data_IF_074517897066
#
_entry.id   IF_074517897066
#
_cell.length_a   1.000
_cell.length_b   1.000
_cell.length_c   1.000
_cell.angle_alpha   90.00
_cell.angle_beta   90.00
_cell.angle_gamma   90.00
#
_symmetry.space_group_name_H-M   'P 1'
#
loop_
_entity.id
_entity.type
_entity.pdbx_description
1 polymer ?
#
# COMPACT_ATOMS: atom_id res chain seq x y z
N UNK A 1 0.44 -37.91 -39.52
CA UNK A 1 1.05 -36.77 -39.65
C UNK A 1 0.02 -35.15 -39.21
N UNK A 2 0.46 -34.51 -38.48
CA UNK A 2 0.02 -33.20 -37.76
C UNK A 2 0.75 -32.79 -36.31
N UNK A 3 1.13 -31.30 -36.81
CA UNK A 3 1.62 -30.75 -36.07
C UNK A 3 1.62 -30.46 -34.66
N UNK A 4 2.45 -30.48 -33.50
CA UNK A 4 2.63 -29.95 -32.00
C UNK A 4 2.51 -28.34 -32.51
N UNK A 5 1.31 -27.87 -31.77
CA UNK A 5 1.50 -26.40 -31.39
C UNK A 5 1.86 -26.44 -29.36
N UNK A 6 3.19 -26.69 -29.48
CA UNK A 6 4.12 -25.89 -27.97
C UNK A 6 3.21 -24.44 -27.96
N UNK A 7 2.79 -23.98 -27.24
CA UNK A 7 2.56 -22.59 -26.65
C UNK A 7 3.81 -22.36 -26.31
N UNK A 8 5.24 -21.30 -26.86
CA UNK A 8 6.38 -20.73 -26.17
C UNK A 8 5.99 -19.78 -25.52
N UNK A 9 6.12 -19.56 -24.31
CA UNK A 9 5.76 -18.63 -23.47
C UNK A 9 6.98 -17.90 -23.32
N UNK A 10 7.27 -16.34 -23.78
CA UNK A 10 8.41 -15.50 -23.83
C UNK A 10 9.18 -15.69 -22.25
N UNK A 11 10.25 -15.39 -21.82
CA UNK A 11 10.85 -15.12 -21.17
C UNK A 11 11.06 -13.89 -20.99
N UNK A 12 10.25 -12.93 -20.05
CA UNK A 12 11.05 -11.44 -19.83
C UNK A 12 11.94 -11.28 -19.58
N UNK A 13 12.72 -10.66 -19.57
CA UNK A 13 14.57 -10.29 -19.18
C UNK A 13 15.04 -9.43 -17.57
N UNK A 14 13.79 -9.70 -17.11
CA UNK A 14 13.81 -8.79 -15.56
C UNK A 14 14.30 -9.21 -14.77
N UNK A 15 15.56 -9.71 -14.60
CA UNK A 15 16.63 -10.76 -13.74
C UNK A 15 18.17 -10.31 -14.05
N UNK A 16 18.91 -9.58 -15.32
CA UNK A 16 19.91 -9.67 -15.49
C UNK A 16 20.71 -8.84 -14.92
N UNK A 17 19.60 -7.28 -13.88
CA UNK A 17 20.70 -5.78 -14.39
C UNK A 17 21.02 -6.04 -12.93
N UNK A 18 19.70 -6.15 -11.66
CA UNK A 18 19.75 -6.40 -10.19
C UNK A 18 21.39 -7.23 -10.00
N UNK A 19 21.75 -8.76 -10.72
CA UNK A 19 22.77 -9.35 -10.59
C UNK A 19 24.02 -8.41 -11.20
N UNK A 20 24.05 -7.93 -11.75
CA UNK A 20 25.10 -6.77 -12.46
C UNK A 20 25.35 -5.83 -11.43
N UNK A 21 24.25 -5.20 -10.83
CA UNK A 21 24.37 -4.34 -9.75
C UNK A 21 24.97 -5.03 -8.46
N UNK A 22 24.64 -5.70 -7.92
CA UNK A 22 25.17 -6.93 -6.62
C UNK A 22 26.02 -6.85 -7.43
N UNK A 23 26.35 -7.65 -8.08
CA UNK A 23 27.98 -7.65 -8.09
C UNK A 23 29.02 -6.84 -8.65
N UNK A 24 28.54 -5.76 -8.98
CA UNK A 24 29.47 -4.32 -9.01
C UNK A 24 29.76 -3.82 -7.60
N UNK A 25 28.68 -4.08 -6.68
CA UNK A 25 28.94 -3.55 -5.52
C UNK A 25 29.97 -4.40 -4.05
N UNK A 26 30.00 -5.48 -4.72
CA UNK A 26 30.73 -6.54 -4.04
C UNK A 26 32.00 -6.34 -4.61
N UNK A 27 32.23 -5.83 -5.77
CA UNK A 27 34.24 -5.64 -6.56
C UNK A 27 34.20 -4.32 -5.90
N UNK A 28 33.49 -3.09 -5.35
CA UNK A 28 33.88 -2.18 -4.80
C UNK A 28 34.00 -2.23 -3.71
N UNK A 29 33.93 -2.81 -2.73
CA UNK A 29 33.83 -3.35 -1.33
C UNK A 29 34.91 -4.36 -0.83
N UNK A 30 35.08 -5.39 -1.59
CA UNK A 30 36.69 -5.86 -1.94
C UNK A 30 37.90 -4.98 -2.61
N UNK A 31 37.56 -4.02 -2.89
CA UNK A 31 38.76 -3.02 -3.70
C UNK A 31 38.93 -1.77 -2.34
N UNK A 32 37.96 -1.49 -1.80
CA UNK A 32 37.73 -0.38 -0.50
C UNK A 32 39.25 -1.11 0.53
N UNK A 33 38.35 -2.41 0.85
CA UNK A 33 38.75 -3.30 2.00
C UNK A 33 40.35 -3.98 1.83
N UNK A 34 40.64 -3.97 0.22
CA UNK A 34 42.35 -4.09 0.21
C UNK A 34 43.20 -3.22 0.47
N UNK A 35 42.39 -1.77 -0.32
CA UNK A 35 42.90 -0.52 -0.05
C UNK A 35 43.45 -0.19 1.79
N UNK A 36 42.50 -0.29 2.55
CA UNK A 36 42.45 -0.15 3.63
C UNK A 36 43.51 -0.74 4.25
N UNK A 37 43.66 -2.27 4.11
CA UNK A 37 44.68 -3.31 4.68
C UNK A 37 46.17 -2.81 3.80
N UNK A 38 46.16 -2.59 2.36
CA UNK A 38 47.74 -2.02 2.18
C UNK A 38 47.88 -0.44 3.17
N UNK A 39 47.09 0.55 3.36
CA UNK A 39 47.46 1.37 3.87
C UNK A 39 47.56 1.20 5.69
N UNK A 40 46.94 0.62 6.27
CA UNK A 40 47.51 -0.27 7.56
C UNK A 40 48.64 -0.47 7.55
N UNK A 41 49.35 -1.39 6.71
CA UNK A 41 50.42 -1.93 6.59
C UNK A 41 51.80 -1.15 6.95
N UNK A 42 51.46 0.01 6.66
CA UNK A 42 52.80 1.11 6.08
C UNK A 42 52.66 2.05 7.63
N UNK A 43 51.36 2.07 8.16
CA UNK A 43 51.78 3.00 9.69
C UNK A 43 52.53 2.51 10.56
N UNK A 44 53.02 3.43 11.29
CA UNK A 44 54.07 2.95 12.42
C UNK A 44 53.05 2.39 13.54
N UNK A 45 54.05 1.77 14.70
CA UNK A 45 52.87 0.92 15.86
C UNK A 45 51.72 1.50 16.63
N UNK A 46 51.89 2.84 16.57
CA UNK A 46 51.37 3.91 17.45
C UNK A 46 50.25 4.03 16.60
N UNK A 47 50.74 4.60 15.32
CA UNK A 47 49.04 4.94 15.03
C UNK A 47 48.28 3.91 14.11
N UNK A 48 48.95 2.60 14.29
CA UNK A 48 48.43 1.17 14.03
C UNK A 48 47.28 1.27 15.18
N UNK A 49 47.36 1.19 16.60
CA UNK A 49 46.57 1.57 17.24
C UNK A 49 45.51 2.50 17.48
N UNK A 50 45.97 3.51 16.68
CA UNK A 50 45.15 4.85 17.44
C UNK A 50 43.69 4.58 15.92
N UNK A 51 44.42 4.25 14.59
CA UNK A 51 43.28 4.00 13.76
C UNK A 51 42.58 2.52 13.98
N UNK A 52 43.41 1.34 14.82
CA UNK A 52 42.17 0.25 15.36
C UNK A 52 41.25 0.49 16.73
N UNK A 53 41.82 1.87 17.51
CA UNK A 53 40.69 2.30 18.30
C UNK A 53 39.65 3.32 17.62
N UNK A 54 39.68 3.66 16.39
CA UNK A 54 38.85 4.60 15.68
C UNK A 54 38.11 3.58 15.18
N UNK A 55 38.56 2.31 14.32
CA UNK A 55 37.66 1.14 13.68
C UNK A 55 36.86 0.61 14.82
N UNK A 56 37.30 0.42 15.93
CA UNK A 56 36.45 0.29 17.16
C UNK A 56 35.21 0.82 17.87
N UNK A 57 35.93 1.95 17.76
CA UNK A 57 34.79 2.97 18.15
C UNK A 57 33.48 3.45 17.12
N UNK A 58 33.96 3.53 15.79
CA UNK A 58 33.19 3.26 14.44
C UNK A 58 32.29 1.98 14.66
N UNK A 59 32.88 1.19 14.77
CA UNK A 59 31.81 -0.27 14.52
C UNK A 59 31.30 -0.65 15.77
N UNK A 60 31.60 0.20 17.05
CA UNK A 60 30.32 0.28 18.17
C UNK A 60 29.35 1.17 17.64
N UNK A 61 29.68 2.37 16.98
CA UNK A 61 28.47 3.10 16.50
C UNK A 61 27.59 3.26 15.93
N UNK A 62 28.29 2.50 14.51
CA UNK A 62 27.65 1.56 13.29
C UNK A 62 26.35 0.37 14.05
N UNK A 63 26.81 -0.06 14.83
CA UNK A 63 26.47 -1.29 15.77
C UNK A 63 25.25 -0.79 16.70
N UNK A 64 25.44 0.11 17.21
CA UNK A 64 24.51 1.10 18.43
C UNK A 64 23.03 1.36 17.46
N UNK A 65 23.66 2.14 16.23
CA UNK A 65 22.64 2.07 15.08
C UNK A 65 21.82 1.42 14.36
N UNK A 66 22.59 0.14 13.95
CA UNK A 66 21.98 -0.80 13.53
C UNK A 66 21.13 -1.63 14.53
N UNK A 67 21.10 -1.30 15.85
CA UNK A 67 20.21 -2.40 17.06
C UNK A 67 19.13 -1.41 17.05
N UNK A 68 19.37 0.19 17.14
CA UNK A 68 18.20 1.29 17.01
C UNK A 68 17.30 1.03 16.05
N UNK A 69 18.01 0.77 14.80
CA UNK A 69 16.68 0.79 13.32
C UNK A 69 16.08 -1.03 13.41
N UNK A 70 16.67 -1.97 14.08
CA UNK A 70 16.05 -3.10 14.67
C UNK A 70 15.04 -2.87 15.46
N UNK A 71 14.88 -2.23 16.74
CA UNK A 71 14.18 -1.63 17.73
C UNK A 71 12.99 -1.13 17.26
N UNK A 72 13.39 -0.19 16.07
CA UNK A 72 12.49 0.86 15.30
C UNK A 72 11.67 0.18 14.29
N UNK A 73 12.27 -1.24 13.94
CA UNK A 73 11.78 -1.56 12.40
C UNK A 73 10.87 -2.83 13.06
N UNK A 74 11.10 -3.71 14.40
CA UNK A 74 10.11 -4.45 15.20
C UNK A 74 9.11 -3.80 15.50
N UNK A 75 8.87 -2.45 16.08
CA UNK A 75 7.80 -1.71 16.42
C UNK A 75 7.11 -1.16 15.66
N UNK A 76 7.79 -0.83 14.23
CA UNK A 76 6.56 -0.72 13.34
C UNK A 76 5.90 -2.17 12.93
N UNK A 77 6.75 -2.94 12.42
CA UNK A 77 5.91 -4.26 12.28
C UNK A 77 4.71 -4.86 13.25
N UNK A 78 4.84 -4.68 14.67
CA UNK A 78 4.19 -5.40 15.80
C UNK A 78 3.11 -4.34 15.32
N UNK A 79 2.69 -2.70 15.19
CA UNK A 79 1.43 -1.99 14.59
C UNK A 79 0.91 -2.92 13.58
N UNK A 80 2.14 -2.41 12.39
CA UNK A 80 1.77 -3.22 11.04
C UNK A 80 0.39 -4.39 11.17
N UNK A 81 1.12 -4.96 11.87
CA UNK A 81 0.50 -6.67 12.30
C UNK A 81 -0.77 -6.67 12.47
N UNK A 82 -0.56 -5.93 14.36
CA UNK A 82 -2.17 -5.64 15.00
C UNK A 82 -3.02 -4.73 14.18
N UNK A 83 -2.53 -3.65 13.27
CA UNK A 83 -3.53 -3.02 11.94
C UNK A 83 -4.17 -4.09 10.81
N UNK A 84 -3.16 -4.73 10.63
CA UNK A 84 -3.69 -5.86 9.21
C UNK A 84 -4.41 -7.00 9.81
N UNK A 85 -4.68 -7.33 11.49
CA UNK A 85 -5.32 -8.14 12.04
C UNK A 85 -6.88 -7.36 11.84
N UNK A 86 -6.68 -6.33 12.56
CA UNK A 86 -7.77 -5.66 12.95
C UNK A 86 -8.87 -5.02 11.86
N UNK A 87 -8.18 -5.19 10.48
CA UNK A 87 -9.01 -4.80 9.14
C UNK A 87 -9.30 -5.50 8.72
N UNK A 88 -8.27 -7.11 8.58
CA UNK A 88 -8.24 -8.62 7.57
C UNK A 88 -9.67 -8.98 7.46
N UNK A 89 -11.02 -8.60 8.17
CA UNK A 89 -12.31 -9.12 7.66
C UNK A 89 -12.91 -8.45 6.38
N UNK A 90 -12.04 -6.48 6.56
CA UNK A 90 -12.84 -5.81 6.10
C UNK A 90 -12.90 -5.86 4.54
N UNK A 91 -11.91 -6.60 3.67
CA UNK A 91 -12.38 -6.97 2.07
C UNK A 91 -13.32 -8.08 1.87
N UNK A 92 -13.18 -8.69 2.61
CA UNK A 92 -14.13 -10.36 2.99
C UNK A 92 -15.51 -9.69 3.31
N UNK A 93 -15.72 -8.97 4.02
CA UNK A 93 -17.24 -8.66 4.73
C UNK A 93 -17.78 -7.49 3.55
N UNK A 94 -17.01 -6.56 2.74
CA UNK A 94 -17.29 -5.61 1.83
C UNK A 94 -17.83 -6.48 0.77
N UNK A 95 -17.12 -7.81 0.26
CA UNK A 95 -17.63 -8.60 -0.76
C UNK A 95 -18.95 -9.44 -0.30
N UNK A 96 -19.53 -9.44 1.20
CA UNK A 96 -20.62 -10.22 1.39
C UNK A 96 -21.44 -8.84 1.49
N UNK A 97 -21.21 -7.31 1.68
CA UNK A 97 -22.23 -6.56 1.86
C UNK A 97 -23.35 -6.52 0.67
N UNK A 98 -23.00 -6.73 -0.63
CA UNK A 98 -23.79 -6.62 -1.76
C UNK A 98 -25.49 -7.85 -1.58
N UNK A 99 -24.62 -8.92 -0.97
CA UNK A 99 -26.00 -10.18 -0.83
C UNK A 99 -26.73 -9.25 0.51
N UNK A 100 -26.13 -8.64 1.10
CA UNK A 100 -26.69 -8.47 2.89
C UNK A 100 -27.64 -7.05 1.95
N UNK A 101 -27.50 -6.13 1.09
CA UNK A 101 -28.24 -4.95 0.59
C UNK A 101 -29.39 -5.89 -0.45
N UNK A 102 -29.11 -6.58 -1.21
CA UNK A 102 -30.02 -8.06 -1.85
C UNK A 102 -31.43 -8.18 -0.96
N UNK A 103 -30.93 -9.04 0.27
CA UNK A 103 -31.59 -9.24 1.39
C UNK A 103 -32.39 -8.05 1.13
N UNK A 104 -31.91 -6.96 1.55
CA UNK A 104 -32.71 -5.80 2.57
C UNK A 104 -33.79 -5.02 1.81
N UNK A 105 -33.45 -5.08 0.28
CA UNK A 105 -34.51 -5.34 -0.82
C UNK A 105 -35.17 -6.06 -1.22
N UNK A 106 -35.43 -7.27 -0.79
CA UNK A 106 -36.13 -8.38 -0.35
C UNK A 106 -37.12 -8.17 0.70
N UNK A 107 -37.08 -7.90 2.09
CA UNK A 107 -37.37 -7.24 3.05
C UNK A 107 -38.58 -5.87 2.82
N UNK A 108 -37.80 -5.41 2.12
CA UNK A 108 -38.72 -4.44 1.66
C UNK A 108 -40.00 -4.22 0.71
N UNK A 109 -40.16 -5.16 0.07
CA UNK A 109 -41.33 -5.09 -0.32
C UNK A 109 -42.63 -5.34 0.34
N UNK A 110 -43.36 -4.78 -0.32
CA UNK A 110 -44.73 -4.43 0.74
C UNK A 110 -45.87 -4.79 0.11
N UNK A 111 -45.73 -5.65 -1.09
CA UNK A 111 -47.24 -6.19 -1.71
C UNK A 111 -46.92 -7.48 -1.56
N UNK A 112 -47.16 -8.37 -0.71
CA UNK A 112 -46.62 -10.18 -0.30
C UNK A 112 -48.00 -10.43 0.54
N UNK A 113 -48.57 -11.91 -0.06
CA UNK A 113 -49.48 -12.64 0.88
C UNK A 113 -48.82 -13.03 2.36
N UNK A 114 -49.50 -13.02 3.70
CA UNK A 114 -49.91 -13.57 4.79
C UNK A 114 -48.54 -14.67 5.23
N UNK A 115 -48.58 -15.45 4.06
CA UNK A 115 -47.56 -17.16 4.03
C UNK A 115 -45.84 -16.11 3.63
N UNK A 116 -46.01 -15.89 2.65
CA UNK A 116 -44.82 -14.62 2.03
C UNK A 116 -44.04 -14.25 3.48
N UNK A 117 -44.70 -12.95 4.19
CA UNK A 117 -44.97 -12.16 5.35
C UNK A 117 -44.23 -13.17 6.13
N UNK A 118 -44.72 -14.54 6.37
CA UNK A 118 -44.29 -15.76 7.58
C UNK A 118 -42.54 -16.00 7.12
N UNK A 119 -42.00 -16.43 5.95
CA UNK A 119 -40.68 -16.46 5.10
C UNK A 119 -40.11 -15.03 5.14
N UNK A 120 -40.42 -14.02 4.99
CA UNK A 120 -39.62 -12.96 5.42
C UNK A 120 -39.43 -12.29 6.21
N UNK A 121 -40.36 -13.20 8.29
CA UNK A 121 -40.12 -13.06 9.25
C UNK A 121 -38.47 -13.63 9.80
N UNK A 122 -38.74 -14.67 8.61
CA UNK A 122 -37.34 -15.42 8.86
C UNK A 122 -36.30 -14.89 8.03
N UNK A 123 -36.23 -14.40 7.23
CA UNK A 123 -35.06 -13.60 6.55
C UNK A 123 -34.61 -12.25 7.42
N UNK A 124 -35.51 -11.72 8.09
CA UNK A 124 -35.16 -10.81 9.03
C UNK A 124 -34.42 -11.09 10.36
N UNK A 125 -34.79 -12.51 10.72
CA UNK A 125 -33.79 -12.83 11.62
C UNK A 125 -32.32 -12.99 11.13
N UNK A 126 -32.46 -13.86 10.22
CA UNK A 126 -31.56 -14.21 9.21
C UNK A 126 -30.65 -12.98 9.05
N UNK A 127 -31.26 -11.74 9.00
CA UNK A 127 -30.16 -10.54 8.99
C UNK A 127 -29.94 -10.05 9.89
N UNK A 128 -30.62 -10.09 10.68
CA UNK A 128 -29.95 -9.69 12.67
C UNK A 128 -28.70 -10.44 12.83
N UNK A 129 -29.17 -11.61 12.85
CA UNK A 129 -27.64 -12.66 12.38
C UNK A 129 -26.43 -12.08 12.11
N UNK A 130 -26.19 -11.77 10.87
CA UNK A 130 -25.40 -10.76 9.89
C UNK A 130 -24.87 -9.70 10.71
N UNK A 131 -25.97 -8.68 11.35
CA UNK A 131 -25.48 -7.46 11.43
C UNK A 131 -24.53 -7.83 13.19
N UNK A 132 -25.60 -8.62 13.79
CA UNK A 132 -24.45 -9.22 15.00
C UNK A 132 -23.29 -9.62 14.54
N UNK A 133 -23.31 -10.49 13.63
CA UNK A 133 -21.60 -11.02 13.28
C UNK A 133 -20.64 -10.44 12.54
N UNK A 134 -21.77 -9.06 12.57
CA UNK A 134 -20.68 -7.36 11.80
C UNK A 134 -20.46 -7.01 12.99
N UNK A 135 -20.80 -6.65 14.15
CA UNK A 135 -20.72 -6.10 15.44
C UNK A 135 -19.50 -6.71 15.88
N UNK A 136 -19.15 -8.20 16.18
CA UNK A 136 -18.35 -9.02 17.01
C UNK A 136 -16.99 -8.70 16.42
N UNK A 137 -17.04 -8.10 14.44
CA UNK A 137 -15.69 -7.82 13.92
C UNK A 137 -15.05 -6.38 14.25
N UNK A 138 -16.33 -5.94 14.94
CA UNK A 138 -15.96 -4.35 15.14
C UNK A 138 -16.11 -3.39 13.63
N UNK A 139 -17.40 -3.99 12.85
CA UNK A 139 -17.91 -3.65 11.47
C UNK A 139 -19.29 -3.08 12.09
N UNK A 140 -19.51 -1.79 11.83
CA UNK A 140 -20.78 -0.61 12.48
C UNK A 140 -21.19 -0.43 10.95
N UNK A 141 -22.72 -0.60 10.92
CA UNK A 141 -23.59 0.08 9.87
C UNK A 141 -23.28 2.13 10.33
N UNK A 142 -23.01 2.93 9.62
CA UNK A 142 -23.35 4.39 9.59
C UNK A 142 -24.53 4.41 9.52
N UNK A 143 -25.19 5.17 10.64
CA UNK A 143 -26.46 5.58 10.87
C UNK A 143 -26.75 7.18 10.00
N UNK A 144 -27.69 6.73 8.91
CA UNK A 144 -27.91 7.80 8.49
C UNK A 144 -29.43 7.57 8.21
N UNK A 145 -30.14 8.94 8.80
CA UNK A 145 -31.48 8.93 8.05
C UNK A 145 -31.98 9.74 7.45
N UNK A 146 -33.57 10.03 6.72
CA UNK A 146 -34.06 10.69 5.96
C UNK A 146 -34.23 12.22 6.25
N UNK A 147 -33.95 13.35 5.84
CA UNK A 147 -33.54 14.58 6.32
C UNK A 147 -32.75 15.05 6.97
N UNK A 148 -30.73 13.98 7.74
CA UNK A 148 -29.87 13.94 7.71
C UNK A 148 -28.56 15.11 6.68
N UNK A 149 -28.22 15.98 7.33
CA UNK A 149 -26.99 16.70 6.17
C UNK A 149 -26.22 15.76 5.42
N UNK A 150 -25.89 16.16 4.29
CA UNK A 150 -25.08 15.45 3.23
C UNK A 150 -23.61 15.53 3.65
N UNK A 151 -22.98 14.31 3.77
CA UNK A 151 -21.40 14.11 4.32
C UNK A 151 -20.62 13.61 3.33
N UNK A 152 -19.86 14.19 2.47
CA UNK A 152 -19.45 13.32 1.15
C UNK A 152 -18.11 12.36 1.99
N UNK A 153 -17.95 12.44 2.98
CA UNK A 153 -16.49 11.50 3.70
C UNK A 153 -17.46 10.33 4.17
N UNK A 154 -18.80 9.99 3.82
CA UNK A 154 -19.49 9.26 4.36
C UNK A 154 -20.96 8.40 3.60
N UNK A 155 -21.02 9.53 2.68
CA UNK A 155 -22.19 9.58 2.31
C UNK A 155 -22.07 9.73 0.41
N UNK A 156 -22.51 8.62 -0.30
CA UNK A 156 -22.08 9.10 -1.52
C UNK A 156 -23.45 8.91 -2.33
N UNK A 157 -23.31 10.36 -2.93
CA UNK A 157 -24.62 10.48 -3.43
C UNK A 157 -24.81 9.76 -5.22
N UNK A 158 -25.95 8.99 -5.22
CA UNK A 158 -26.03 8.41 -6.77
C UNK A 158 -27.04 9.01 -7.24
N UNK A 159 -28.19 9.99 -6.57
CA UNK A 159 -29.33 10.40 -7.35
C UNK A 159 -29.27 11.98 -6.71
N UNK A 160 -29.76 13.00 -7.37
CA UNK A 160 -30.54 14.44 -6.92
C UNK A 160 -31.47 14.47 -7.21
N UNK A 161 -32.38 15.19 -6.43
CA UNK A 161 -33.70 15.17 -6.72
C UNK A 161 -34.27 16.57 -6.13
N UNK A 162 -35.21 17.47 -7.15
CA UNK A 162 -35.84 18.51 -6.29
C UNK A 162 -37.27 17.99 -5.50
N UNK A 163 -37.17 18.83 -4.22
CA UNK A 163 -38.33 17.98 -3.81
C UNK A 163 -38.51 19.65 -2.51
N UNK A 164 -39.91 20.18 -3.04
CA UNK A 164 -40.11 21.37 -2.06
C UNK A 164 -39.79 21.11 -0.81
N UNK A 165 -40.48 20.10 -0.29
CA UNK A 165 -40.54 19.62 1.30
C UNK A 165 -39.57 19.79 2.09
N UNK A 166 -38.43 19.76 1.45
CA UNK A 166 -36.93 19.32 2.00
C UNK A 166 -35.88 20.39 1.50
N UNK A 167 -34.89 20.87 3.06
CA UNK A 167 -33.69 21.75 2.39
C UNK A 167 -32.69 21.02 1.60
N UNK A 168 -32.04 21.70 0.60
CA UNK A 168 -30.87 21.26 -0.08
C UNK A 168 -29.72 21.12 0.59
N UNK A 169 -28.97 19.84 0.15
CA UNK A 169 -28.23 19.19 0.87
C UNK A 169 -28.23 18.26 1.39
N UNK A 170 -29.70 17.81 2.23
CA UNK A 170 -30.18 17.03 2.52
C UNK A 170 -30.63 15.71 2.28
N UNK A 171 -30.42 14.26 3.09
CA UNK A 171 -31.15 13.10 2.66
C UNK A 171 -32.42 12.83 2.24
N UNK A 172 -32.64 12.54 0.99
CA UNK A 172 -34.05 12.29 0.75
C UNK A 172 -34.67 10.91 1.22
N UNK A 173 -32.88 10.19 0.50
CA UNK A 173 -33.48 8.52 1.00
C UNK A 173 -32.21 8.00 0.98
N UNK A 174 -32.22 6.92 2.22
CA UNK A 174 -31.02 6.23 2.30
C UNK A 174 -31.23 4.91 0.71
N UNK A 175 -30.47 4.50 0.15
CA UNK A 175 -30.77 3.77 -1.43
C UNK A 175 -29.78 2.51 -0.71
N UNK A 176 -28.83 2.27 -0.21
CA UNK A 176 -27.57 1.59 0.07
C UNK A 176 -26.92 1.83 1.14
N UNK A 177 -27.04 0.49 2.35
CA UNK A 177 -26.47 1.17 3.99
C UNK A 177 -24.55 1.08 4.05
N UNK A 178 -24.39 2.24 4.39
CA UNK A 178 -23.27 2.52 4.52
C UNK A 178 -22.48 1.90 5.51
N UNK A 179 -20.96 1.02 5.86
CA UNK A 179 -20.57 0.05 6.82
C UNK A 179 -19.13 0.91 7.26
N UNK A 180 -18.56 0.93 8.39
CA UNK A 180 -17.44 1.20 9.06
C UNK A 180 -16.66 0.38 9.74
N UNK A 181 -15.13 -0.28 9.55
CA UNK A 181 -14.52 -1.20 10.31
C UNK A 181 -13.86 -0.22 11.17
N UNK A 182 -13.87 -0.74 12.89
CA UNK A 182 -13.36 0.41 13.78
C UNK A 182 -13.68 2.50 13.14
N UNK A 183 -12.25 2.94 12.63
CA UNK A 183 -12.00 4.07 12.73
C UNK A 183 -12.00 3.88 10.63
N UNK A 184 -12.03 2.84 10.07
CA UNK A 184 -11.93 2.56 8.29
C UNK A 184 -13.30 3.09 7.77
N UNK A 185 -13.42 3.38 6.47
CA UNK A 185 -14.94 3.38 5.81
C UNK A 185 -14.56 1.98 4.83
N UNK A 186 -15.76 1.03 5.28
CA UNK A 186 -15.35 -0.22 4.07
C UNK A 186 -16.13 0.53 2.71
N UNK A 187 -17.56 0.96 2.74
CA UNK A 187 -18.13 1.82 2.16
C UNK A 187 -19.36 2.70 2.31
N UNK A 188 -18.98 3.99 1.71
CA UNK A 188 -20.26 4.84 2.13
C UNK A 188 -21.79 4.31 1.61
N UNK A 189 -22.83 5.35 2.11
CA UNK A 189 -23.80 5.05 2.03
C UNK A 189 -24.16 5.83 0.78
N UNK A 190 -24.96 5.04 0.14
CA UNK A 190 -25.39 5.58 -1.14
C UNK A 190 -26.73 6.05 -1.58
N UNK A 191 -26.90 7.49 -1.05
CA UNK A 191 -28.02 8.07 -0.89
C UNK A 191 -29.01 8.90 -1.73
N UNK A 192 -29.60 9.32 -1.84
CA UNK A 192 -30.23 10.51 -3.02
C UNK A 192 -30.56 11.62 -1.87
N UNK A 193 -29.56 12.66 -2.89
CA UNK A 193 -29.45 14.16 -2.12
C UNK A 193 -30.74 15.16 -2.70
N UNK A 194 -31.05 15.98 -1.91
CA UNK A 194 -32.14 16.97 -2.05
C UNK A 194 -31.31 18.02 -2.64
N UNK A 195 -31.44 18.27 -4.26
CA UNK A 195 -31.09 19.73 -5.20
C UNK A 195 -32.20 20.66 -5.31
N UNK A 196 -32.61 21.26 -4.51
CA UNK A 196 -33.29 22.47 -4.58
C UNK A 196 -32.61 24.03 -5.22
N UNK A 197 -31.67 23.74 -5.96
CA UNK A 197 -30.70 25.04 -6.74
C UNK A 197 -32.00 25.70 -7.56
N UNK A 198 -32.45 26.82 -6.97
CA UNK A 198 -33.71 27.78 -7.81
C UNK A 198 -32.88 28.57 -8.95
N UNK A 199 -33.41 28.18 -10.24
CA UNK A 199 -33.26 28.87 -11.36
C UNK A 199 -32.46 28.26 -12.78
N UNK A 200 -32.87 28.91 -14.13
CA UNK A 200 -32.39 28.58 -15.02
C UNK A 200 -31.82 27.04 -15.69
N UNK A 201 -32.25 26.45 -16.17
CA UNK A 201 -32.17 25.09 -17.27
C UNK A 201 -33.82 24.87 -17.97
N UNK A 202 -34.32 26.01 -18.95
CA UNK A 202 -35.01 25.71 -19.92
C UNK A 202 -35.83 26.87 -21.20
N UNK A 203 -34.72 27.49 -21.24
CA UNK A 203 -34.47 28.70 -22.57
C UNK A 203 -33.48 28.40 -23.24
N UNK A 204 -32.72 27.37 -24.45
CA UNK A 204 -32.12 27.66 -26.02
C UNK A 204 -32.43 26.25 -26.83
N UNK A 205 -33.51 26.57 -26.82
CA UNK A 205 -34.08 25.99 -28.29
C UNK A 205 -34.53 27.52 -29.03
N UNK A 206 -34.05 27.76 -30.31
CA UNK A 206 -34.45 29.20 -30.99
C UNK A 206 -33.09 29.90 -31.27
N UNK A 207 -32.17 29.50 -32.31
CA UNK A 207 -31.51 29.93 -33.27
C UNK A 207 -30.77 29.24 -34.00
N UNK A 208 -31.46 28.75 -35.43
CA UNK A 208 -31.26 28.12 -36.81
C UNK A 208 -31.52 29.53 -37.37
N UNK A 209 -30.36 30.26 -37.89
CA UNK A 209 -29.94 30.69 -39.54
C UNK A 209 -28.36 30.76 -39.74
N UNK A 210 -28.34 30.03 -41.17
CA UNK A 210 -27.17 30.19 -41.66
C UNK A 210 -26.76 31.53 -42.43
N UNK A 211 -25.90 31.84 -42.46
CA UNK A 211 -25.00 32.67 -43.94
C UNK A 211 -23.51 32.93 -43.95
N UNK A 212 -23.57 32.19 -45.38
CA UNK A 212 -22.31 31.77 -46.34
C UNK A 212 -21.85 32.53 -47.37
N UNK A 213 -20.24 32.73 -47.00
CA UNK A 213 -19.86 33.59 -48.07
C UNK A 213 -18.46 34.46 -47.56
N UNK A 214 -17.57 34.08 -47.68
CA UNK A 214 -16.87 34.73 -49.03
C UNK A 214 -16.49 35.87 -48.79
N UNK A 215 -15.72 37.22 -48.68
CA UNK A 215 -13.95 36.50 -49.49
C UNK A 215 -12.91 38.17 -48.77
N UNK A 216 -11.62 37.62 -49.34
CA UNK A 216 -10.39 36.86 -49.70
C UNK A 216 -9.20 37.86 -49.08
N UNK A 217 -7.96 36.90 -49.11
CA UNK A 217 -6.70 37.70 -49.35
C UNK A 217 -5.81 38.52 -48.89
N UNK A 218 -4.88 38.13 -48.33
CA UNK A 218 -3.07 39.03 -48.50
C UNK A 218 -1.99 39.77 -47.22
N UNK A 219 -1.09 39.48 -46.72
CA UNK A 219 -0.13 40.35 -46.78
C UNK A 219 -0.13 41.22 -45.49
N UNK A 220 0.84 41.07 -44.66
CA UNK A 220 1.92 40.64 -44.70
C UNK A 220 2.49 42.03 -44.98
N UNK A 221 3.25 42.97 -43.89
CA UNK A 221 4.03 43.76 -43.77
C UNK A 221 5.37 43.58 -42.96
N UNK A 222 6.48 43.68 -42.61
CA UNK A 222 7.54 43.99 -41.36
C UNK A 222 8.48 44.47 -41.63
N UNK A 223 8.45 45.26 -40.24
CA UNK A 223 9.26 45.94 -39.85
C UNK A 223 9.96 45.75 -38.13
N UNK A 224 11.77 45.87 -38.26
CA UNK A 224 12.10 45.46 -37.18
C UNK A 224 12.83 45.58 -35.81
N UNK A 225 13.88 45.24 -35.27
CA UNK A 225 14.42 46.17 -33.95
C UNK A 225 13.70 46.63 -32.60
N UNK A 226 14.07 46.01 -31.55
CA UNK A 226 15.08 46.43 -31.27
C UNK A 226 15.93 45.32 -29.54
N UNK A 227 17.51 45.38 -29.61
CA UNK A 227 18.08 44.99 -28.21
C UNK A 227 17.36 44.31 -27.13
N UNK A 228 18.12 43.41 -26.49
CA UNK A 228 19.02 43.05 -25.26
C UNK A 228 18.38 42.28 -24.34
N UNK A 229 18.39 41.96 -23.24
CA UNK A 229 18.26 40.67 -22.79
C UNK A 229 18.39 40.89 -21.04
N UNK A 230 17.47 39.71 -19.98
CA UNK A 230 17.94 39.10 -18.88
C UNK A 230 17.23 38.28 -18.39
N UNK A 231 18.17 37.34 -17.14
CA UNK A 231 17.97 36.08 -16.40
C UNK A 231 16.43 35.88 -16.51
N UNK A 232 16.48 34.04 -16.66
CA UNK A 232 15.09 33.55 -16.30
C UNK A 232 15.82 31.85 -16.08
N UNK A 233 16.22 31.36 -14.96
CA UNK A 233 15.96 29.45 -15.03
C UNK A 233 14.80 29.10 -14.91
N UNK A 234 14.99 27.64 -16.01
CA UNK A 234 14.36 26.74 -16.18
C UNK A 234 13.70 25.71 -14.79
N UNK A 235 12.96 25.43 -14.41
CA UNK A 235 12.43 24.24 -13.15
C UNK A 235 11.54 23.55 -13.97
N UNK A 236 11.84 22.39 -14.31
CA UNK A 236 11.44 21.29 -14.67
C UNK A 236 11.23 20.41 -13.25
N UNK A 237 9.96 19.95 -13.05
CA UNK A 237 9.55 19.25 -12.40
C UNK A 237 8.74 18.03 -12.37
N UNK A 238 9.54 17.15 -12.10
CA UNK A 238 9.38 15.44 -12.18
C UNK A 238 8.63 14.74 -11.07
N UNK A 239 7.68 13.84 -11.31
CA UNK A 239 7.12 13.24 -10.71
C UNK A 239 7.28 11.85 -9.87
N UNK A 240 7.37 11.74 -9.05
CA UNK A 240 8.03 10.41 -7.99
C UNK A 240 7.06 9.29 -8.71
N UNK A 241 7.87 8.32 -8.19
CA UNK A 241 7.29 6.83 -8.72
C UNK A 241 7.53 5.83 -8.29
N UNK A 242 6.91 4.59 -7.71
CA UNK A 242 6.76 3.56 -6.85
C UNK A 242 8.00 3.00 -6.33
N UNK A 243 7.94 2.45 -5.06
CA UNK A 243 8.52 1.59 -4.50
C UNK A 243 7.98 0.34 -4.82
N UNK A 244 9.24 -0.74 -4.94
CA UNK A 244 9.12 -2.05 -4.80
C UNK A 244 10.55 -2.91 -4.42
N UNK A 245 10.97 -3.04 -2.63
CA UNK A 245 12.00 -3.26 -2.89
C UNK A 245 11.90 -3.87 -1.01
N UNK A 246 10.57 -4.81 -0.81
CA UNK A 246 10.44 -5.48 0.18
C UNK A 246 10.72 -6.87 0.15
N UNK A 247 11.53 -7.45 -0.86
CA UNK A 247 11.01 -9.14 -1.14
C UNK A 247 12.74 -9.74 -1.15
N UNK A 248 13.76 -8.71 -1.10
CA UNK A 248 15.09 -9.48 -1.40
C UNK A 248 15.46 -9.33 -0.07
N UNK A 249 14.92 -9.19 1.07
CA UNK A 249 16.13 -8.62 2.44
C UNK A 249 15.79 -10.21 3.40
N UNK A 250 14.21 -11.05 3.10
CA UNK A 250 14.28 -11.78 3.66
C UNK A 250 15.41 -13.01 3.72
N UNK A 251 15.75 -13.36 2.28
CA UNK A 251 16.52 -14.51 1.51
C UNK A 251 18.10 -14.44 2.41
N UNK A 252 18.21 -13.12 2.28
CA UNK A 252 19.76 -12.84 2.83
C UNK A 252 19.89 -13.25 4.28
N UNK A 253 18.83 -12.75 5.28
CA UNK A 253 18.85 -12.77 6.41
C UNK A 253 18.93 -14.27 7.06
N UNK A 254 18.02 -15.04 6.07
CA UNK A 254 17.73 -16.84 6.34
C UNK A 254 19.18 -17.43 5.97
N UNK A 255 20.11 -17.19 5.04
CA UNK A 255 20.89 -17.64 5.01
C UNK A 255 22.43 -17.41 5.59
N UNK A 256 22.60 -16.13 6.20
CA UNK A 256 23.42 -16.16 7.22
C UNK A 256 23.16 -16.60 8.54
N UNK A 257 21.88 -16.56 9.15
CA UNK A 257 21.50 -17.77 10.08
C UNK A 257 22.20 -18.80 10.40
N UNK A 258 21.73 -19.74 9.31
CA UNK A 258 22.47 -21.02 8.79
C UNK A 258 23.67 -21.12 9.17
N UNK A 259 24.19 -20.23 8.14
CA UNK A 259 25.90 -20.37 8.35
C UNK A 259 26.41 -20.22 10.01
N UNK A 260 25.85 -19.30 10.36
CA UNK A 260 25.84 -19.20 12.19
C UNK A 260 25.61 -20.65 12.68
N UNK A 261 24.67 -21.22 12.72
CA UNK A 261 24.12 -22.39 13.40
C UNK A 261 24.91 -23.03 13.25
N UNK A 262 25.52 -23.47 12.06
CA UNK A 262 26.82 -24.64 11.54
C UNK A 262 28.01 -24.62 12.11
N UNK A 263 28.74 -23.06 12.22
CA UNK A 263 29.74 -22.90 12.66
C UNK A 263 29.55 -23.05 14.14
N UNK A 264 28.84 -23.01 14.83
CA UNK A 264 28.85 -22.74 16.48
C UNK A 264 28.65 -24.39 17.23
N UNK A 265 27.85 -25.07 16.17
CA UNK A 265 27.90 -26.80 16.28
C UNK A 265 29.38 -27.27 15.82
N UNK A 266 29.94 -26.82 15.04
CA UNK A 266 31.31 -27.51 14.66
C UNK A 266 32.00 -27.06 15.89
N UNK A 267 32.25 -25.78 16.35
CA UNK A 267 33.23 -25.90 17.09
C UNK A 267 32.66 -26.23 18.94
N UNK A 268 31.60 -26.21 19.27
CA UNK A 268 31.12 -27.04 20.12
C UNK A 268 31.96 -28.93 19.72
N UNK A 269 31.20 -28.99 18.88
CA UNK A 269 31.93 -30.82 18.62
C UNK A 269 33.42 -30.62 18.44
N UNK A 270 34.25 -30.17 18.31
CA UNK A 270 35.63 -29.86 18.51
C UNK A 270 36.11 -29.71 19.82
N UNK A 271 35.72 -28.94 20.66
CA UNK A 271 35.88 -28.22 22.30
C UNK A 271 35.37 -29.89 22.94
N UNK A 272 34.55 -30.38 22.54
CA UNK A 272 33.95 -32.07 23.32
C UNK A 272 35.24 -33.22 22.70
N UNK A 273 35.50 -33.30 21.38
CA UNK A 273 36.41 -33.97 21.23
C UNK A 273 37.82 -33.61 21.44
N UNK A 274 38.21 -32.73 22.21
CA UNK A 274 39.74 -32.13 22.77
C UNK A 274 39.57 -32.55 24.17
N UNK A 275 38.40 -32.47 24.78
CA UNK A 275 37.80 -32.57 26.49
C UNK A 275 38.11 -34.06 26.59
N UNK A 276 37.57 -34.95 25.87
CA UNK A 276 37.22 -36.18 25.84
C UNK A 276 38.42 -37.16 25.53
N UNK A 277 39.54 -36.55 24.97
CA UNK A 277 41.11 -36.85 24.12
C UNK A 277 42.15 -36.69 25.72
N UNK A 278 41.64 -35.78 26.47
CA UNK A 278 42.08 -35.62 27.70
C UNK A 278 42.18 -36.57 29.04
N UNK A 279 40.64 -36.62 28.77
CA UNK A 279 40.68 -37.73 29.97
C UNK A 279 40.72 -39.33 29.82
N UNK A 280 40.92 -39.24 28.30
CA UNK A 280 41.77 -40.77 28.13
C UNK A 280 42.78 -40.91 28.65
N UNK A 281 43.84 -39.45 28.26
CA UNK A 281 45.54 -39.66 28.27
C UNK A 281 45.84 -39.55 29.96
N UNK A 282 44.77 -39.07 30.92
CA UNK A 282 44.99 -38.94 31.97
C UNK A 282 44.91 -40.40 32.91
N UNK A 283 43.66 -41.38 32.49
CA UNK A 283 43.26 -42.41 32.79
C UNK A 283 44.11 -43.61 32.29
N UNK A 284 45.49 -42.91 31.81
CA UNK A 284 46.55 -44.52 31.01
C UNK A 284 48.20 -43.85 32.09
N UNK A 285 48.46 -43.03 32.94
CA UNK A 285 49.54 -42.72 33.54
C UNK A 285 48.82 -43.00 35.33
N UNK A 286 48.07 -43.49 35.46
CA UNK A 286 47.53 -43.88 36.84
C UNK A 286 47.42 -45.01 37.24
#
# INVERSE_FOLDING_TARGET
>A
MGEEKKSRRPKTDENLDDAKSNKQRLKAEKKADKKEEANFKKLSSQEKIDFLQEKIKKMKSDRIIELANLDNARKQYEKDFIDRQKYAVGSFAKDILPALDTFSMALSSKNVSDEIRNWLRGFEMVKGMFDQSFELHGIKKIEVNVGDPFNSKYHHAVEHKAVTDMKHDTILKVSQSGYMIGDRLLRPAAVTVVNNNANTDSNNEGNKNANTSEQTNNNNENVASSNQPTSGSSNNVQQPTNNANVSQGTQQQANNANMNAQNNVNSQQQMNNVNNNRNTQQSVNS
#
